data_IF_374979368780
#
_entry.id   IF_374979368780
#
_cell.length_a   1.000
_cell.length_b   1.000
_cell.length_c   1.000
_cell.angle_alpha   90.00
_cell.angle_beta   90.00
_cell.angle_gamma   90.00
#
_symmetry.space_group_name_H-M   'P 1'
#
loop_
_entity.id
_entity.type
_entity.pdbx_description
1 polymer ?
#
# COMPACT_ATOMS: atom_id res chain seq x y z
N UNK A 1 -4.57 9.87 -14.35
CA UNK A 1 -3.81 8.89 -13.01
C UNK A 1 -3.18 7.79 -13.57
N UNK A 2 -2.11 8.08 -13.48
CA UNK A 2 -1.69 7.01 -14.17
C UNK A 2 -0.13 6.09 -13.24
N UNK A 3 -0.12 6.31 -11.85
CA UNK A 3 0.39 6.27 -10.84
C UNK A 3 -0.04 5.33 -9.75
N UNK A 4 0.50 4.35 -9.33
CA UNK A 4 0.33 3.45 -8.05
C UNK A 4 0.98 3.39 -6.78
N UNK A 5 1.09 3.87 -5.60
CA UNK A 5 1.93 3.83 -4.36
C UNK A 5 1.68 2.16 -3.94
N UNK A 6 2.65 1.49 -3.78
CA UNK A 6 2.39 0.60 -2.48
C UNK A 6 3.03 1.37 -1.48
N UNK A 7 1.86 0.62 -0.10
CA UNK A 7 2.37 0.92 0.95
C UNK A 7 2.15 -0.23 1.89
N UNK A 8 3.21 -0.71 2.39
CA UNK A 8 3.45 -1.95 3.23
C UNK A 8 4.38 -1.82 4.48
N UNK A 9 3.98 -2.91 5.56
CA UNK A 9 5.28 -3.04 6.14
C UNK A 9 5.72 -4.85 5.99
N UNK A 10 6.95 -4.62 6.03
CA UNK A 10 7.48 -6.13 5.74
C UNK A 10 9.00 -6.50 6.74
N UNK A 11 9.29 -7.81 6.70
CA UNK A 11 10.34 -8.42 7.45
C UNK A 11 11.48 -7.92 6.44
N UNK A 12 12.76 -8.27 6.83
CA UNK A 12 14.11 -8.54 6.26
C UNK A 12 13.75 -9.33 4.98
N UNK A 13 13.34 -10.52 4.95
CA UNK A 13 12.88 -11.65 4.33
C UNK A 13 11.56 -11.39 3.99
N UNK A 14 10.72 -10.16 3.52
CA UNK A 14 9.87 -9.96 2.91
C UNK A 14 8.32 -10.41 3.63
N UNK A 15 8.76 -10.96 4.74
CA UNK A 15 7.33 -11.34 5.75
C UNK A 15 6.82 -10.22 5.92
N UNK A 16 5.00 -10.37 5.28
CA UNK A 16 4.11 -9.08 5.53
C UNK A 16 2.94 -10.01 6.32
N UNK A 17 2.92 -10.99 6.95
CA UNK A 17 1.79 -11.85 7.58
C UNK A 17 1.85 -12.62 8.15
N UNK A 18 0.70 -13.52 9.04
CA UNK A 18 1.00 -14.64 9.43
C UNK A 18 -0.99 -15.16 10.11
N UNK A 19 -1.27 -15.85 9.45
CA UNK A 19 -2.90 -16.15 9.74
C UNK A 19 -3.35 -15.00 9.30
N UNK A 20 -3.21 -14.93 8.21
CA UNK A 20 -4.15 -13.53 7.34
C UNK A 20 -4.35 -11.98 8.57
N UNK A 21 -3.26 -12.15 9.45
CA UNK A 21 -2.79 -11.17 10.52
C UNK A 21 -1.55 -10.44 10.27
N UNK A 22 -1.24 -9.30 10.66
CA UNK A 22 0.50 -8.73 11.23
C UNK A 22 0.81 -9.26 12.63
N UNK A 23 2.11 -9.63 12.43
CA UNK A 23 2.63 -10.62 13.49
C UNK A 23 3.17 -9.69 14.70
N UNK A 24 2.68 -8.19 14.19
CA UNK A 24 3.42 -7.68 14.71
C UNK A 24 2.17 -6.53 15.46
N UNK A 25 2.48 -5.60 16.07
CA UNK A 25 1.75 -4.78 16.55
C UNK A 25 2.64 -3.24 16.61
N UNK A 26 2.26 -1.91 15.57
CA UNK A 26 3.08 -0.86 16.02
C UNK A 26 2.03 0.12 16.01
N UNK A 27 1.38 0.61 16.83
CA UNK A 27 0.57 1.70 16.96
C UNK A 27 0.97 3.04 16.38
N UNK A 28 2.15 3.55 16.14
CA UNK A 28 3.10 4.94 15.37
C UNK A 28 3.01 4.14 14.07
N UNK A 29 3.07 3.05 13.58
CA UNK A 29 3.51 2.52 12.25
C UNK A 29 1.89 2.76 11.65
N UNK A 30 1.01 2.22 12.30
CA UNK A 30 -0.35 2.71 11.70
C UNK A 30 -0.48 3.74 11.67
N UNK A 31 -0.67 5.08 12.72
CA UNK A 31 -0.55 6.31 13.18
C UNK A 31 -0.02 6.61 11.53
N UNK A 32 1.29 6.36 10.91
CA UNK A 32 1.91 6.58 9.95
C UNK A 32 1.26 6.09 8.24
N UNK A 33 0.61 5.10 8.51
CA UNK A 33 -0.27 4.22 7.25
C UNK A 33 -1.58 5.09 7.43
N UNK A 34 -2.33 5.48 7.92
CA UNK A 34 -3.29 5.59 8.41
C UNK A 34 -3.14 7.65 7.83
N UNK A 35 -2.33 8.32 8.18
CA UNK A 35 -2.00 9.48 7.71
C UNK A 35 -1.55 9.36 6.26
N UNK A 36 -0.36 8.82 5.68
CA UNK A 36 -0.30 8.80 4.32
C UNK A 36 -1.43 8.20 3.69
N UNK A 37 -1.88 7.32 3.82
CA UNK A 37 -3.23 6.94 3.04
C UNK A 37 -4.20 8.04 3.01
N UNK A 38 -4.50 8.88 3.96
CA UNK A 38 -5.90 9.84 3.90
C UNK A 38 -5.38 11.33 3.79
N UNK A 39 -4.00 11.43 3.70
CA UNK A 39 -3.44 12.75 3.32
C UNK A 39 -4.08 13.64 1.62
N UNK A 40 -4.93 14.28 1.83
CA UNK A 40 -5.28 14.48 0.66
C UNK A 40 -5.47 16.48 0.38
N UNK A 41 -5.72 16.77 -0.54
CA UNK A 41 -5.75 18.52 -0.52
C UNK A 41 -7.46 18.33 -0.74
N UNK A 42 -7.66 19.67 0.32
CA UNK A 42 -9.44 19.99 0.18
C UNK A 42 -10.29 20.00 -1.19
N UNK A 43 -11.47 18.84 -0.93
CA UNK A 43 -12.37 18.56 -1.61
C UNK A 43 -11.85 17.41 -2.55
N UNK A 44 -10.62 16.34 -2.17
CA UNK A 44 -9.82 15.01 -2.55
C UNK A 44 -9.97 14.38 -1.61
N UNK A 45 -10.05 12.79 -2.39
CA UNK A 45 -9.68 11.89 -1.26
C UNK A 45 -8.32 10.72 -1.84
N UNK A 46 -7.89 10.12 -0.90
CA UNK A 46 -6.95 8.89 -1.85
C UNK A 46 -8.02 7.87 -1.75
N UNK A 47 -7.32 7.24 -2.98
CA UNK A 47 -8.25 5.71 -2.98
C UNK A 47 -6.66 4.83 -2.37
N UNK A 48 -7.78 3.69 -1.49
CA UNK A 48 -6.72 2.57 -1.33
C UNK A 48 -7.78 1.05 -2.32
N UNK A 49 -6.46 0.39 -2.48
CA UNK A 49 -7.07 -0.84 -3.35
C UNK A 49 -6.84 -2.12 -2.29
N UNK A 50 -7.33 -2.93 -2.56
CA UNK A 50 -6.94 -4.22 -1.47
C UNK A 50 -7.60 -5.37 -1.89
N UNK A 51 -7.48 -6.30 -1.67
CA UNK A 51 -7.74 -7.84 -1.59
C UNK A 51 -8.56 -7.73 -0.60
N UNK A 52 -10.17 -8.88 -1.09
CA UNK A 52 -11.04 -9.01 0.47
C UNK A 52 -10.42 -9.68 1.91
N UNK A 53 -9.28 -10.03 1.33
CA UNK A 53 -8.68 -10.89 2.57
C UNK A 53 -7.75 -9.80 3.44
N UNK A 54 -7.13 -8.73 2.87
CA UNK A 54 -6.56 -7.46 3.57
C UNK A 54 -7.97 -6.51 4.31
N UNK A 55 -9.47 -6.46 3.20
CA UNK A 55 -10.27 -5.89 4.17
C UNK A 55 -10.91 -6.50 5.43
N UNK A 56 -10.92 -7.77 4.93
CA UNK A 56 -11.67 -8.87 6.33
C UNK A 56 -10.64 -8.76 7.29
N UNK A 57 -9.19 -8.45 7.56
CA UNK A 57 -7.90 -8.41 8.63
C UNK A 57 -8.22 -7.14 9.20
N UNK A 58 -8.78 -5.98 8.36
CA UNK A 58 -9.17 -4.61 9.50
C UNK A 58 -10.31 -4.89 10.50
N UNK A 59 -10.21 -4.59 11.37
CA UNK A 59 -11.14 -5.07 12.56
C UNK A 59 -12.26 -4.11 11.96
N UNK A 60 -13.64 -4.76 12.02
CA UNK A 60 -14.77 -4.41 11.65
C UNK A 60 -14.96 -2.19 12.09
N UNK A 61 -14.78 -2.17 13.42
CA UNK A 61 -15.04 -0.97 13.81
C UNK A 61 -14.45 -0.14 12.91
N UNK A 62 -13.00 -0.46 11.82
CA UNK A 62 -12.03 0.89 11.40
C UNK A 62 -12.31 0.73 9.24
N UNK A 63 -13.20 -0.38 9.01
CA UNK A 63 -13.49 -0.81 7.54
C UNK A 63 -15.21 -0.58 7.37
N UNK A 64 -15.19 0.50 6.12
CA UNK A 64 -14.04 0.93 5.60
C UNK A 64 -13.44 1.84 6.06
N UNK A 65 -11.80 1.77 5.67
CA UNK A 65 -11.27 2.81 6.18
C UNK A 65 -11.86 4.14 5.60
N UNK A 66 -11.88 5.18 6.71
CA UNK A 66 -12.38 6.39 6.84
C UNK A 66 -11.70 7.30 5.65
N UNK A 67 -12.16 8.55 5.11
CA UNK A 67 -11.34 9.53 4.17
C UNK A 67 -10.34 9.27 3.07
N UNK A 68 -11.16 7.76 2.65
CA UNK A 68 -10.68 7.10 1.83
C UNK A 68 -11.52 6.75 0.53
N UNK A 69 -11.26 6.41 -0.24
CA UNK A 69 -12.38 5.61 -1.22
C UNK A 69 -11.61 4.47 -1.31
N UNK A 70 -12.65 3.76 -0.88
CA UNK A 70 -11.99 1.93 -0.70
C UNK A 70 -12.10 1.00 -1.63
N UNK A 71 -11.45 0.34 -2.29
CA UNK A 71 -11.88 -0.25 -3.88
C UNK A 71 -11.21 -1.50 -3.21
N UNK A 72 -12.17 -2.88 -2.85
CA UNK A 72 -12.11 -4.61 -2.77
C UNK A 72 -11.99 -5.24 -3.46
N UNK A 73 -10.70 -5.94 -4.01
CA UNK A 73 -10.95 -7.04 -5.26
C UNK A 73 -11.74 -8.15 -4.47
N UNK A 74 -12.38 -8.94 -5.16
CA UNK A 74 -13.40 -10.00 -4.89
C UNK A 74 -13.79 -11.02 -6.02
N UNK A 75 -13.88 -12.11 -6.14
CA UNK A 75 -14.43 -13.15 -6.60
C UNK A 75 -16.07 -13.33 -6.38
N UNK A 76 -16.02 -12.79 -5.03
CA UNK A 76 -17.83 -12.91 -4.68
C UNK A 76 -17.74 -11.60 -5.34
N UNK A 77 -18.54 -11.62 -5.88
CA UNK A 77 -19.80 -10.14 -5.96
C UNK A 77 -20.79 -9.57 -5.20
N UNK A 78 -21.09 -10.42 -4.18
CA UNK A 78 -22.18 -10.37 -3.56
C UNK A 78 -21.64 -9.70 -2.11
N UNK A 79 -20.21 -9.94 -1.50
CA UNK A 79 -19.98 -9.40 -0.88
C UNK A 79 -20.03 -7.89 -0.43
N UNK A 80 -20.74 -8.05 0.61
CA UNK A 80 -21.35 -6.51 1.39
C UNK A 80 -19.78 -6.17 2.21
N UNK A 81 -19.77 -4.53 2.00
CA UNK A 81 -18.45 -3.68 2.60
C UNK A 81 -18.74 -2.73 3.37
N UNK A 82 -19.99 -2.89 3.95
CA UNK A 82 -20.71 -1.93 4.68
C UNK A 82 -20.44 -0.41 4.39
N UNK A 83 -20.54 -0.28 2.75
CA UNK A 83 -20.40 1.37 2.24
C UNK A 83 -21.31 1.97 2.89
N UNK A 84 -21.01 3.53 3.09
CA UNK A 84 -21.87 4.42 3.56
C UNK A 84 -21.58 5.57 2.52
N UNK A 85 -22.47 6.93 2.58
CA UNK A 85 -22.42 8.12 1.56
C UNK A 85 -20.73 8.53 2.48
N UNK A 86 -20.14 8.54 3.67
CA UNK A 86 -19.19 9.18 4.38
C UNK A 86 -18.14 8.58 3.90
N UNK A 87 -18.30 6.80 3.78
CA UNK A 87 -17.23 6.17 3.73
C UNK A 87 -17.09 4.91 2.17
N UNK A 88 -17.08 5.61 1.15
CA UNK A 88 -17.51 4.75 -0.19
C UNK A 88 -16.56 3.86 0.28
N UNK A 89 -17.34 2.65 -0.33
CA UNK A 89 -16.60 1.22 -0.65
C UNK A 89 -16.87 0.79 -2.13
N UNK A 90 -15.83 0.60 -3.12
CA UNK A 90 -16.46 -0.34 -3.91
C UNK A 90 -15.65 -1.71 -4.44
N UNK A 91 -16.29 -2.51 -4.55
CA UNK A 91 -16.40 -3.77 -4.86
C UNK A 91 -16.37 -4.29 -6.35
N UNK A 92 -14.92 -4.77 -6.61
CA UNK A 92 -14.45 -4.26 -7.77
C UNK A 92 -13.86 -6.46 -8.19
N UNK A 93 -14.60 -6.85 -9.26
CA UNK A 93 -14.02 -7.90 -9.61
C UNK A 93 -12.42 -8.31 -10.18
N UNK A 94 -11.72 -7.36 -10.11
CA UNK A 94 -10.16 -7.27 -10.61
C UNK A 94 -9.54 -6.30 -10.76
N UNK A 95 -8.59 -5.69 -10.87
CA UNK A 95 -7.07 -4.97 -11.07
C UNK A 95 -8.15 -4.03 -12.18
N UNK A 96 -8.24 -4.58 -13.24
CA UNK A 96 -9.02 -3.77 -14.35
C UNK A 96 -9.99 -3.05 -14.17
N UNK A 97 -10.68 -3.26 -13.33
CA UNK A 97 -12.11 -2.55 -13.13
C UNK A 97 -11.91 -1.75 -12.30
N UNK A 98 -11.02 -2.14 -10.80
CA UNK A 98 -10.21 -1.07 -9.98
C UNK A 98 -10.06 0.05 -10.66
N UNK A 99 -9.18 0.09 -11.66
CA UNK A 99 -8.80 1.45 -12.54
C UNK A 99 -9.79 1.80 -13.52
N UNK A 100 -10.58 1.21 -14.01
CA UNK A 100 -11.71 1.75 -14.48
C UNK A 100 -12.65 2.81 -13.55
N UNK A 101 -12.84 1.91 -12.56
CA UNK A 101 -13.22 2.86 -11.11
C UNK A 101 -12.52 4.21 -10.56
N UNK A 102 -11.18 4.10 -10.68
CA UNK A 102 -10.04 4.78 -10.62
C UNK A 102 -10.46 6.22 -11.46
N UNK A 103 -10.80 5.65 -12.59
CA UNK A 103 -10.72 6.68 -13.70
C UNK A 103 -12.20 7.30 -14.16
N UNK A 104 -13.05 6.66 -13.38
CA UNK A 104 -14.39 7.43 -13.43
C UNK A 104 -14.72 8.29 -12.12
N UNK A 105 -13.91 8.23 -11.29
CA UNK A 105 -13.57 8.84 -9.60
C UNK A 105 -12.02 10.11 -9.92
N UNK A 106 -11.72 10.23 -11.19
CA UNK A 106 -10.37 10.96 -11.61
C UNK A 106 -10.43 12.24 -10.45
N UNK A 107 -11.41 13.15 -10.66
CA UNK A 107 -11.70 14.54 -11.29
C UNK A 107 -11.66 14.54 -9.07
N UNK A 108 -12.02 13.42 -8.12
CA UNK A 108 -12.01 13.62 -7.11
C UNK A 108 -10.82 12.42 -6.35
N UNK A 109 -10.14 12.20 -7.01
CA UNK A 109 -8.99 10.68 -6.56
C UNK A 109 -7.82 11.80 -6.82
N UNK A 110 -7.07 12.02 -5.37
CA UNK A 110 -5.60 12.52 -5.31
C UNK A 110 -4.57 11.69 -6.06
N UNK A 111 -4.17 10.64 -4.75
CA UNK A 111 -3.57 9.14 -4.92
C UNK A 111 -4.55 8.40 -5.28
N UNK A 112 -3.36 6.66 -5.81
CA UNK A 112 -4.25 5.70 -5.65
C UNK A 112 -2.68 4.74 -4.70
N UNK A 113 -3.45 4.38 -3.66
CA UNK A 113 -2.66 3.39 -3.29
C UNK A 113 -2.92 2.04 -2.89
N UNK A 114 -1.87 0.97 -3.11
CA UNK A 114 -1.92 -0.88 -3.02
C UNK A 114 -1.67 -1.09 -1.29
N UNK A 115 -2.79 -1.41 -1.20
CA UNK A 115 -2.46 -2.13 0.72
C UNK A 115 -2.52 -2.92 0.55
N UNK A 116 -2.57 -4.49 -0.28
CA UNK A 116 -2.22 -5.85 0.22
C UNK A 116 -3.44 -6.25 -0.31
N UNK A 117 -3.54 -7.39 -0.62
CA UNK A 117 -2.06 -8.72 -0.05
C UNK A 117 -1.30 -9.32 -1.20
N UNK A 118 -0.50 -10.10 -0.93
CA UNK A 118 0.67 -10.89 -1.39
C UNK A 118 0.29 -10.91 -2.99
N UNK A 119 -0.39 -11.43 -3.83
CA UNK A 119 -1.08 -11.30 -4.79
C UNK A 119 -1.49 -10.46 -5.28
N UNK A 120 -2.02 -9.53 -4.97
CA UNK A 120 -2.39 -7.88 -5.27
C UNK A 120 -1.13 -7.32 -5.73
N UNK A 121 -0.33 -7.02 -4.44
CA UNK A 121 1.30 -6.33 -4.81
C UNK A 121 1.95 -7.16 -5.84
N UNK A 122 1.99 -8.62 -6.21
CA UNK A 122 2.41 -9.50 -7.50
C UNK A 122 2.01 -8.85 -8.60
N UNK A 123 0.84 -8.81 -8.88
CA UNK A 123 -0.17 -8.55 -9.93
C UNK A 123 -0.12 -6.60 -10.45
N UNK A 124 0.30 -5.84 -9.21
CA UNK A 124 0.51 -4.70 -9.66
C UNK A 124 2.20 -4.16 -9.48
N UNK A 125 2.94 -5.54 -9.12
CA UNK A 125 4.08 -4.77 -9.51
C UNK A 125 4.90 -5.14 -11.33
N UNK A 126 3.99 -6.04 -11.37
CA UNK A 126 4.20 -7.06 -12.66
C UNK A 126 3.61 -5.66 -14.36
N UNK A 127 3.05 -4.69 -13.98
CA UNK A 127 2.54 -3.70 -14.56
C UNK A 127 3.65 -2.64 -15.09
N UNK A 128 3.47 -2.95 -16.56
CA UNK A 128 4.63 -1.80 -17.40
C UNK A 128 4.58 -0.44 -17.06
N UNK A 129 5.64 0.46 -17.38
CA UNK A 129 5.29 1.58 -17.01
C UNK A 129 4.69 2.18 -18.53
N UNK A 130 3.71 2.62 -17.99
CA UNK A 130 3.04 3.35 -18.91
C UNK A 130 2.59 4.71 -18.67
N UNK A 131 2.27 5.88 -19.62
CA UNK A 131 1.04 6.96 -19.69
C UNK A 131 -0.33 6.75 -19.49
N UNK A 132 -0.51 5.36 -19.79
CA UNK A 132 -2.27 5.20 -20.06
C UNK A 132 -2.67 4.34 -18.95
N UNK A 133 -2.36 3.48 -18.98
CA UNK A 133 -2.44 2.66 -17.95
C UNK A 133 -1.70 2.36 -16.00
N UNK A 134 -2.23 2.24 -15.30
CA UNK A 134 -1.96 2.68 -14.26
C UNK A 134 -0.72 1.64 -13.70
N UNK A 135 0.42 1.84 -13.35
CA UNK A 135 1.60 1.04 -13.18
C UNK A 135 1.89 1.61 -11.39
N UNK A 136 2.73 1.19 -10.62
CA UNK A 136 3.62 1.32 -9.32
C UNK A 136 4.99 1.51 -9.75
N UNK A 137 4.69 3.17 -9.38
CA UNK A 137 6.27 4.07 -9.67
C UNK A 137 6.63 4.29 -8.28
N UNK A 138 5.93 3.73 -7.42
CA UNK A 138 6.69 3.96 -5.71
C UNK A 138 5.90 2.83 -4.57
N UNK A 139 7.04 2.40 -3.76
CA UNK A 139 6.57 1.55 -2.40
C UNK A 139 7.38 2.50 -1.60
N UNK A 140 6.12 2.82 -0.04
CA UNK A 140 6.36 2.91 0.71
C UNK A 140 6.86 1.81 1.63
N UNK A 141 7.93 1.68 2.04
CA UNK A 141 7.87 0.56 2.95
C UNK A 141 8.32 0.62 4.47
N UNK A 142 7.10 0.26 5.09
CA UNK A 142 7.96 0.37 6.79
C UNK A 142 8.95 -1.42 6.68
N UNK A 143 10.07 -0.72 6.73
CA UNK A 143 11.07 -2.00 7.15
C UNK A 143 11.19 -2.17 8.42
N UNK A 144 10.84 -3.72 8.89
CA UNK A 144 10.85 -4.84 9.79
C UNK A 144 12.21 -4.82 10.09
N UNK A 145 13.09 -4.46 11.08
CA UNK A 145 14.47 -4.59 11.14
C UNK A 145 14.27 -6.07 11.98
N UNK A 146 14.53 -5.54 13.39
CA UNK A 146 14.23 -6.71 14.23
C UNK A 146 12.79 -6.83 15.18
N UNK A 147 12.58 -8.09 15.68
CA UNK A 147 12.77 -9.39 15.77
C UNK A 147 12.46 -9.70 14.14
N UNK A 148 13.30 -11.02 13.64
CA UNK A 148 12.85 -11.44 12.22
C UNK A 148 11.61 -11.90 11.43
N UNK A 149 10.35 -12.27 12.78
CA UNK A 149 9.25 -12.75 12.39
C UNK A 149 9.61 -14.00 11.34
N UNK A 150 10.38 -15.03 11.72
CA UNK A 150 10.28 -16.04 10.90
C UNK A 150 8.76 -16.79 10.69
N UNK A 151 8.27 -17.00 11.27
CA UNK A 151 6.61 -17.25 11.83
C UNK A 151 5.77 -16.67 10.39
N UNK A 152 6.27 -15.94 9.55
CA UNK A 152 5.45 -15.17 8.53
C UNK A 152 4.88 -16.66 7.09
N UNK A 153 4.05 -16.77 7.15
CA UNK A 153 3.37 -17.48 5.93
C UNK A 153 2.86 -16.96 4.82
N UNK A 154 3.02 -15.15 5.09
CA UNK A 154 2.77 -14.33 3.75
C UNK A 154 3.99 -13.43 3.53
N UNK A 155 4.73 -13.71 1.92
CA UNK A 155 5.41 -12.47 1.95
C UNK A 155 4.89 -11.57 0.53
N UNK A 156 5.48 -10.53 0.59
CA UNK A 156 5.64 -9.25 -0.51
C UNK A 156 6.91 -10.44 -1.49
N UNK A 157 6.42 -9.86 -2.76
CA UNK A 157 7.49 -9.74 -3.67
C UNK A 157 8.60 -9.36 -3.55
N UNK A 158 9.88 -10.04 -4.16
CA UNK A 158 11.49 -9.26 -3.87
C UNK A 158 11.46 -8.28 -4.89
N UNK A 159 10.47 -7.16 -5.01
CA UNK A 159 10.83 -6.12 -5.86
C UNK A 159 12.15 -5.57 -5.94
N UNK A 160 13.05 -5.21 -4.84
CA UNK A 160 14.46 -4.89 -4.89
C UNK A 160 15.49 -5.86 -5.83
N UNK A 161 14.98 -6.83 -6.29
CA UNK A 161 16.01 -7.55 -7.27
C UNK A 161 15.27 -7.70 -8.71
N UNK A 162 14.41 -6.97 -8.88
CA UNK A 162 14.17 -6.60 -9.95
C UNK A 162 15.35 -5.69 -10.91
N UNK A 163 15.46 -6.00 -12.04
CA UNK A 163 16.65 -5.38 -12.88
C UNK A 163 15.68 -5.15 -14.26
N UNK A 164 16.42 -3.86 -14.56
CA UNK A 164 16.41 -3.49 -16.18
C UNK A 164 16.69 -4.90 -17.20
N UNK A 165 16.89 -4.77 -18.33
CA UNK A 165 17.56 -5.75 -19.63
C UNK A 165 19.30 -5.46 -19.08
N UNK A 166 19.62 -4.46 -18.87
CA UNK A 166 20.92 -3.94 -18.98
C UNK A 166 21.60 -4.37 -17.22
N UNK A 167 20.50 -4.63 -16.52
CA UNK A 167 20.92 -5.48 -15.09
C UNK A 167 21.27 -4.43 -14.16
N UNK A 168 20.84 -3.48 -14.02
CA UNK A 168 20.38 -2.29 -13.39
C UNK A 168 19.38 -2.47 -12.23
N UNK A 169 19.13 -2.29 -11.28
CA UNK A 169 18.22 -1.76 -9.95
C UNK A 169 17.18 -1.04 -11.08
N UNK A 170 15.83 -1.68 -11.21
CA UNK A 170 14.73 -0.73 -11.39
C UNK A 170 14.51 0.10 -10.39
N UNK A 171 14.84 0.07 -8.94
CA UNK A 171 14.22 0.64 -7.65
C UNK A 171 15.53 0.97 -7.04
N UNK A 172 14.97 2.55 -6.73
CA UNK A 172 16.02 3.19 -6.00
C UNK A 172 15.29 3.79 -4.63
N UNK A 173 16.29 4.07 -3.69
CA UNK A 173 15.95 4.42 -2.49
C UNK A 173 15.91 5.31 -2.45
N UNK A 174 14.88 6.24 -1.79
CA UNK A 174 15.04 7.72 -1.48
C UNK A 174 15.60 8.18 -0.71
N UNK A 175 16.07 9.69 -0.66
CA UNK A 175 16.39 9.94 0.80
C UNK A 175 15.29 10.73 1.47
N UNK A 176 15.19 10.63 2.97
CA UNK A 176 14.81 10.70 4.02
C UNK A 176 13.57 12.58 3.34
N UNK A 177 14.64 13.30 3.53
CA UNK A 177 14.02 14.02 2.92
C UNK A 177 12.88 14.45 1.60
N UNK A 178 12.81 13.46 0.57
CA UNK A 178 12.41 13.21 -0.75
C UNK A 178 10.90 12.32 0.17
N UNK A 179 11.40 11.44 1.00
CA UNK A 179 10.09 11.01 1.44
C UNK A 179 8.96 11.96 2.23
N UNK A 180 9.68 12.87 3.03
CA UNK A 180 8.88 13.67 3.72
C UNK A 180 8.26 14.96 3.23
N UNK A 181 8.85 15.29 1.85
CA UNK A 181 8.34 15.81 0.56
C UNK A 181 7.39 15.19 0.45
N UNK A 182 7.59 13.97 -0.23
CA UNK A 182 6.33 13.38 -1.04
C UNK A 182 5.14 13.07 -0.18
N UNK A 183 5.23 12.41 1.29
CA UNK A 183 4.18 12.53 1.79
C UNK A 183 3.39 14.20 2.68
N UNK A 184 4.04 14.99 2.72
CA UNK A 184 3.36 15.94 2.96
C UNK A 184 3.76 16.38 4.59
N UNK A 185 4.21 15.64 4.96
CA UNK A 185 4.72 15.39 6.47
C UNK A 185 5.86 14.90 7.37
N UNK A 186 6.23 15.46 8.53
CA UNK A 186 7.13 14.99 9.43
C UNK A 186 6.65 13.52 9.64
N UNK A 187 8.27 12.63 8.76
CA UNK A 187 8.55 11.35 9.47
C UNK A 187 9.38 10.97 10.26
N UNK A 188 9.63 10.40 10.92
CA UNK A 188 11.00 10.07 11.62
C UNK A 188 12.05 9.22 11.12
N UNK A 189 13.28 9.58 11.41
CA UNK A 189 14.19 9.20 10.42
C UNK A 189 15.19 8.37 10.82
N UNK A 190 15.70 7.42 10.64
CA UNK A 190 16.52 6.71 10.72
C UNK A 190 15.39 5.07 11.36
N UNK A 191 16.04 4.05 12.07
CA UNK A 191 15.52 3.25 12.96
C UNK A 191 15.04 3.74 14.10
N UNK A 192 13.63 3.14 14.09
CA UNK A 192 12.63 3.36 15.39
C UNK A 192 12.35 2.52 15.80
N UNK A 193 12.06 2.50 17.12
CA UNK A 193 11.41 0.95 18.26
C UNK A 193 10.56 1.58 18.65
N UNK A 194 9.33 0.20 18.99
CA UNK A 194 7.67 0.93 19.58
C UNK A 194 8.25 -0.93 19.90
N UNK A 195 7.48 -1.36 21.24
CA UNK A 195 7.59 -2.29 22.08
C UNK A 195 8.86 -3.29 21.45
N UNK A 196 9.43 -3.32 21.85
CA UNK A 196 10.84 -3.90 21.78
C UNK A 196 10.90 -5.15 19.85
N UNK A 197 10.23 -3.84 19.01
CA UNK A 197 10.68 -4.03 17.41
C UNK A 197 10.80 -2.99 17.23
N UNK A 198 11.92 -3.31 16.39
CA UNK A 198 12.95 -2.32 15.08
C UNK A 198 12.21 -2.57 13.70
N UNK A 199 12.08 -0.82 13.77
CA UNK A 199 11.62 -0.74 11.97
C UNK A 199 12.29 0.35 11.29
N UNK A 200 12.01 0.79 10.24
CA UNK A 200 12.34 1.80 9.87
C UNK A 200 11.60 2.11 8.25
N UNK A 201 11.15 3.67 7.80
CA UNK A 201 10.39 4.25 7.12
C UNK A 201 11.17 4.48 5.58
N UNK A 202 10.82 4.10 4.82
CA UNK A 202 11.77 4.05 3.64
C UNK A 202 10.89 4.08 2.43
N UNK A 203 11.39 5.29 1.41
CA UNK A 203 10.63 5.59 -0.30
C UNK A 203 11.42 4.81 -1.25
N UNK A 204 10.59 3.74 -1.79
CA UNK A 204 11.69 3.49 -3.30
C UNK A 204 10.87 3.39 -4.96
N UNK A 205 11.52 4.40 -5.33
CA UNK A 205 11.26 5.03 -6.69
C UNK A 205 11.36 4.39 -8.05
N UNK A 206 10.85 3.45 -8.68
CA UNK A 206 10.87 3.00 -9.51
C UNK A 206 11.94 4.14 -10.56
N UNK A 207 12.88 3.08 -11.11
CA UNK A 207 13.29 4.15 -12.23
C UNK A 207 13.04 3.92 -13.87
N UNK A 208 12.67 4.83 -14.70
CA UNK A 208 12.22 4.28 -15.75
C UNK A 208 12.52 4.90 -17.11
#
# INVERSE_FOLDING_TARGET
MSRLTIVVAATKSNGIGKNSQLPWRLPKEMTYFARVTSNAPEGKHNAVIMGRHTYESIPPKFRPLSNRINIVISRNKQYDLGSTDDTPAFLESGLRHSFERLLSMRESTHRAFVIGGASLYSECLQLSPSSIVPFVDRVLLTRIISPSFDECDVFMPDFLAETNEAGVPVWERATHDALKGWVGFEVPEGEQEEKGIQYEFQMWVRQV
#
